data_IF_777627177723
#
_entry.id   IF_777627177723
#
_cell.length_a   1.000
_cell.length_b   1.000
_cell.length_c   1.000
_cell.angle_alpha   90.00
_cell.angle_beta   90.00
_cell.angle_gamma   90.00
#
_symmetry.space_group_name_H-M   'P 1'
#
loop_
_entity.id
_entity.type
_entity.pdbx_description
1 polymer ?
#
# COMPACT_ATOMS: atom_id res chain seq x y z
N UNK A 1 -13.00 -9.42 -25.97
CA UNK A 1 -13.03 -9.60 -24.66
C UNK A 1 -11.96 -10.60 -23.48
N UNK A 2 -10.88 -9.85 -22.91
CA UNK A 2 -9.28 -10.69 -22.23
C UNK A 2 -10.59 -10.20 -20.88
N UNK A 3 -10.39 -11.84 -20.72
CA UNK A 3 -10.78 -12.19 -19.17
C UNK A 3 -10.05 -11.51 -18.54
N UNK A 4 -9.49 -10.16 -17.19
CA UNK A 4 -8.22 -10.41 -16.84
C UNK A 4 -7.06 -9.03 -17.33
N UNK A 5 -7.71 -8.33 -17.59
CA UNK A 5 -6.49 -7.78 -18.39
C UNK A 5 -6.22 -5.73 -17.81
N UNK A 6 -7.55 -6.17 -16.68
CA UNK A 6 -7.72 -4.89 -16.08
C UNK A 6 -7.63 -5.02 -14.36
N UNK A 7 -7.58 -6.19 -14.18
CA UNK A 7 -7.33 -6.76 -12.82
C UNK A 7 -6.13 -6.99 -12.28
N UNK A 8 -5.50 -5.90 -11.09
CA UNK A 8 -4.44 -5.79 -11.09
C UNK A 8 -4.19 -6.06 -9.10
N UNK A 9 -3.09 -6.29 -8.66
CA UNK A 9 -2.94 -6.94 -7.30
C UNK A 9 -1.59 -6.32 -6.88
N UNK A 10 -1.74 -5.62 -5.85
CA UNK A 10 -0.44 -5.38 -4.59
C UNK A 10 -0.30 -5.69 -3.62
N UNK A 11 0.91 -5.88 -3.54
CA UNK A 11 1.67 -6.92 -2.19
C UNK A 11 2.33 -5.26 -1.42
N UNK A 12 2.56 -5.83 0.26
CA UNK A 12 3.04 -5.07 0.82
C UNK A 12 3.64 -5.97 1.94
N UNK A 13 4.38 -5.54 2.64
CA UNK A 13 4.95 -6.31 4.23
C UNK A 13 5.66 -5.48 5.06
N UNK A 14 5.47 -6.23 6.26
CA UNK A 14 6.16 -5.77 7.25
C UNK A 14 6.43 -6.89 8.04
N UNK A 15 7.36 -7.21 8.79
CA UNK A 15 8.17 -8.18 9.54
C UNK A 15 7.45 -9.53 9.33
N UNK A 16 6.53 -10.45 9.67
CA UNK A 16 5.82 -11.01 9.61
C UNK A 16 4.47 -11.26 8.90
N UNK A 17 4.04 -10.36 8.61
CA UNK A 17 2.55 -9.99 8.16
C UNK A 17 2.91 -9.21 6.76
N UNK A 18 1.79 -9.85 5.98
CA UNK A 18 2.15 -9.40 4.67
C UNK A 18 -0.13 -8.46 4.38
N UNK A 19 0.05 -7.84 3.38
CA UNK A 19 -1.60 -7.71 3.09
C UNK A 19 -1.11 -7.51 1.46
N UNK A 20 -2.48 -7.98 0.95
CA UNK A 20 -2.32 -7.98 -0.82
C UNK A 20 -4.03 -7.04 -0.86
N UNK A 21 -4.05 -6.40 -1.80
CA UNK A 21 -5.06 -5.53 -2.10
C UNK A 21 -5.20 -6.61 -3.69
N UNK A 22 -6.34 -5.81 -4.34
CA UNK A 22 -6.84 -6.28 -5.69
C UNK A 22 -7.70 -5.11 -6.31
N UNK A 23 -8.22 -4.88 -7.51
CA UNK A 23 -8.71 -3.80 -8.02
C UNK A 23 -8.72 -3.75 -9.31
N UNK A 24 -9.07 -2.79 -9.77
CA UNK A 24 -9.32 -2.66 -11.53
C UNK A 24 -7.66 -0.94 -11.72
N UNK A 25 -7.07 -1.28 -12.55
CA UNK A 25 -5.91 -0.30 -12.51
C UNK A 25 -6.37 1.33 -12.29
N UNK A 26 -5.79 1.40 -11.57
CA UNK A 26 -4.53 1.25 -10.36
C UNK A 26 -5.14 0.93 -9.29
N UNK A 27 -4.10 0.13 -8.48
CA UNK A 27 -4.10 -0.53 -7.37
C UNK A 27 -2.99 -0.45 -6.92
N UNK A 28 -2.78 0.12 -5.42
CA UNK A 28 -1.75 -0.18 -4.50
C UNK A 28 -1.75 -0.47 -3.07
N UNK A 29 -0.88 -0.81 -2.28
CA UNK A 29 -1.31 -1.15 -0.85
C UNK A 29 0.17 -1.16 0.00
N UNK A 30 0.62 -0.69 0.81
CA UNK A 30 1.59 -0.52 1.59
C UNK A 30 1.15 -0.35 3.08
N UNK A 31 2.04 -1.68 3.97
CA UNK A 31 2.18 -1.25 5.63
C UNK A 31 3.33 -0.85 6.06
N UNK A 32 3.88 -0.62 6.94
CA UNK A 32 4.89 -0.30 7.93
C UNK A 32 4.81 -0.35 9.42
N UNK A 33 5.51 -0.81 10.45
CA UNK A 33 5.71 -0.93 11.56
C UNK A 33 5.51 0.55 12.11
N UNK A 34 4.20 1.15 13.15
CA UNK A 34 4.08 2.10 13.82
C UNK A 34 4.96 2.68 14.06
N UNK A 35 6.41 2.31 14.86
CA UNK A 35 7.93 2.98 15.16
C UNK A 35 8.62 2.73 13.71
N UNK A 36 8.78 2.58 12.81
CA UNK A 36 9.24 2.45 11.53
C UNK A 36 9.45 4.31 11.10
N UNK A 37 11.06 4.13 10.38
CA UNK A 37 11.65 5.34 10.46
C UNK A 37 11.36 6.43 9.00
N UNK A 38 10.64 6.63 9.15
CA UNK A 38 9.82 7.25 7.86
C UNK A 38 10.90 8.38 6.79
N UNK A 39 10.95 9.20 6.02
CA UNK A 39 11.53 10.27 5.88
C UNK A 39 11.58 11.23 6.50
N UNK A 40 12.51 12.62 6.87
CA UNK A 40 12.39 13.66 7.58
C UNK A 40 11.29 14.36 7.66
N UNK A 41 9.89 14.66 8.58
CA UNK A 41 9.24 15.70 8.54
C UNK A 41 8.01 14.95 8.19
N UNK A 42 7.96 13.18 7.86
CA UNK A 42 6.93 12.94 7.68
C UNK A 42 6.44 11.86 8.69
N UNK A 43 4.86 11.54 8.78
CA UNK A 43 4.85 10.28 9.82
C UNK A 43 4.41 9.17 9.13
N UNK A 44 4.25 7.90 9.44
CA UNK A 44 4.53 7.13 9.20
C UNK A 44 3.66 6.32 8.26
N UNK A 45 1.95 7.01 8.66
CA UNK A 45 1.08 6.74 8.22
C UNK A 45 1.02 7.19 6.59
N UNK A 46 1.27 8.85 6.95
CA UNK A 46 1.70 9.48 5.77
C UNK A 46 2.92 9.31 4.37
N UNK A 47 3.75 8.31 4.84
CA UNK A 47 4.87 7.33 4.17
C UNK A 47 3.91 6.52 3.54
N UNK A 48 3.25 5.74 4.62
CA UNK A 48 2.31 4.01 3.77
C UNK A 48 1.19 4.46 2.46
N UNK A 49 1.06 6.38 2.97
CA UNK A 49 -0.16 6.69 1.77
C UNK A 49 0.89 7.09 0.39
N UNK A 50 1.86 7.60 0.80
CA UNK A 50 3.08 7.85 -0.51
C UNK A 50 3.06 7.02 -1.33
N UNK A 51 3.73 5.62 -0.09
CA UNK A 51 3.99 4.17 -0.88
C UNK A 51 3.21 3.98 -1.37
N UNK A 52 1.95 3.45 -1.12
CA UNK A 52 0.75 2.78 -1.69
C UNK A 52 0.49 3.48 -3.06
N UNK A 53 0.16 5.01 -2.99
CA UNK A 53 0.51 5.61 -4.19
C UNK A 53 0.69 5.89 -5.27
N UNK A 54 2.79 5.49 -4.59
CA UNK A 54 3.55 4.87 -5.72
C UNK A 54 3.16 3.67 -6.66
N UNK A 55 3.01 2.70 -5.37
CA UNK A 55 2.77 1.35 -5.83
C UNK A 55 1.26 1.77 -7.03
N UNK A 56 0.28 1.98 -6.86
CA UNK A 56 -0.73 2.20 -7.72
C UNK A 56 -0.15 2.80 -8.82
N UNK A 57 0.46 3.79 -9.02
CA UNK A 57 1.23 4.36 -10.23
C UNK A 57 2.24 3.95 -11.51
N UNK A 58 2.45 2.38 -10.18
CA UNK A 58 3.97 1.84 -10.94
C UNK A 58 5.37 2.58 -11.28
N UNK A 59 5.32 3.69 -10.52
CA UNK A 59 6.38 4.43 -10.20
C UNK A 59 7.29 4.42 -9.17
N UNK A 60 6.49 3.80 -8.08
CA UNK A 60 6.95 3.39 -6.65
C UNK A 60 7.61 4.82 -6.25
N UNK A 61 8.47 5.03 -5.16
CA UNK A 61 8.55 6.47 -4.62
C UNK A 61 10.01 6.59 -4.77
N UNK A 62 11.01 6.62 -5.95
CA UNK A 62 12.37 6.72 -6.32
C UNK A 62 12.37 7.73 -6.89
N UNK A 63 11.58 8.69 -7.16
CA UNK A 63 11.62 10.31 -8.09
C UNK A 63 11.07 11.20 -6.81
N UNK A 64 10.40 10.73 -5.88
CA UNK A 64 10.05 11.91 -4.62
C UNK A 64 11.70 12.24 -3.98
N UNK A 65 11.65 13.10 -3.42
CA UNK A 65 10.23 14.53 -3.68
C UNK A 65 10.01 15.23 -5.04
N UNK A 66 11.19 14.76 -5.88
CA UNK A 66 11.04 15.66 -6.80
C UNK A 66 9.62 15.67 -7.78
N UNK A 67 8.87 14.04 -7.72
CA UNK A 67 7.95 14.10 -8.33
C UNK A 67 7.30 13.29 -7.52
N UNK A 68 5.97 13.85 -7.31
CA UNK A 68 5.06 13.38 -6.31
C UNK A 68 4.36 12.18 -7.20
N UNK A 69 3.44 10.94 -6.46
CA UNK A 69 2.69 10.36 -7.27
C UNK A 69 1.77 11.05 -7.40
N UNK A 70 0.98 10.41 -8.41
CA UNK A 70 -0.77 11.07 -8.57
C UNK A 70 -1.35 10.51 -7.77
N UNK A 71 -2.37 12.10 -7.14
CA UNK A 71 -3.65 11.84 -6.52
C UNK A 71 -4.42 10.92 -6.96
N UNK A 72 -4.82 9.69 -5.80
CA UNK A 72 -5.79 8.40 -5.82
C UNK A 72 -6.85 8.53 -4.90
N UNK A 73 -7.75 8.37 -4.95
CA UNK A 73 -8.37 7.61 -3.57
C UNK A 73 -7.66 6.84 -2.35
N UNK A 74 -7.47 6.93 -1.15
CA UNK A 74 -6.84 6.52 -0.76
C UNK A 74 -7.36 6.03 0.77
N UNK A 75 -7.61 4.80 1.63
CA UNK A 75 -8.04 4.57 2.69
C UNK A 75 -6.82 3.60 3.60
N UNK A 76 -7.22 4.20 5.31
CA UNK A 76 -6.51 3.21 6.06
C UNK A 76 -6.99 2.14 5.68
N UNK A 77 -5.57 1.29 6.31
CA UNK A 77 -6.22 -0.42 6.86
C UNK A 77 -6.40 -0.62 7.93
N UNK A 78 -7.38 -1.39 8.66
CA UNK A 78 -7.09 -2.17 9.36
C UNK A 78 -6.44 -3.15 9.81
N UNK A 79 -5.65 -2.78 10.59
CA UNK A 79 -4.25 -3.50 10.93
C UNK A 79 -4.28 -3.89 12.93
N UNK A 80 -3.37 -4.24 13.15
CA UNK A 80 -2.97 -4.85 14.22
C UNK A 80 -2.40 -3.45 15.08
N UNK A 81 -2.71 -2.76 16.00
CA UNK A 81 -2.01 -1.70 16.52
C UNK A 81 -0.56 -1.33 16.44
N UNK A 82 0.09 -2.07 16.37
CA UNK A 82 1.50 -2.38 15.83
C UNK A 82 1.96 -1.97 14.17
N UNK A 83 1.23 -1.87 13.55
CA UNK A 83 0.99 -1.86 12.19
C UNK A 83 0.55 -0.61 11.81
N UNK A 84 0.61 0.16 10.90
CA UNK A 84 -0.41 0.95 9.78
C UNK A 84 -0.34 0.95 8.42
N UNK A 85 -0.90 1.43 7.86
CA UNK A 85 -0.93 1.13 6.29
C UNK A 85 -2.06 1.40 5.42
N UNK A 86 -2.40 1.47 4.31
CA UNK A 86 -2.77 2.47 3.26
C UNK A 86 -2.75 1.54 2.05
N UNK A 87 -4.46 1.69 1.50
CA UNK A 87 -4.84 0.59 -0.14
C UNK A 87 -5.00 1.99 -0.70
N UNK A 88 -4.57 2.24 -1.95
CA UNK A 88 -4.56 3.24 -2.80
C UNK A 88 -5.56 3.23 -4.60
N UNK A 89 -6.34 3.93 -4.93
CA UNK A 89 -6.89 3.40 -6.42
C UNK A 89 -8.37 2.93 -5.99
N UNK A 90 -8.28 2.12 -7.49
CA UNK A 90 -9.72 1.36 -7.39
C UNK A 90 -9.77 -0.14 -6.65
N UNK A 91 -9.19 -0.10 -5.80
CA UNK A 91 -8.73 -1.18 -4.32
C UNK A 91 -11.01 -1.43 -4.75
N UNK A 92 -11.05 -3.06 -5.04
CA UNK A 92 -12.20 -3.94 -4.81
C UNK A 92 -12.00 -4.70 -3.28
N UNK A 93 -11.46 -4.98 -3.17
CA UNK A 93 -10.52 -5.72 -1.75
C UNK A 93 -9.24 -5.61 -1.26
N UNK A 94 -8.87 -6.00 0.11
CA UNK A 94 -7.94 -5.99 0.53
C UNK A 94 -7.80 -7.61 1.47
N UNK A 95 -6.67 -8.19 2.12
CA UNK A 95 -6.48 -8.88 2.88
C UNK A 95 -5.26 -8.30 3.56
N UNK A 96 -5.24 -9.04 4.81
CA UNK A 96 -3.86 -9.48 5.69
C UNK A 96 -3.98 -11.13 5.72
N UNK A 97 -2.00 -10.77 5.87
CA UNK A 97 -2.04 -12.08 5.69
C UNK A 97 -0.64 -12.62 6.61
N UNK A 98 -1.23 -12.93 7.96
CA UNK A 98 -0.06 -13.47 9.14
C UNK A 98 0.24 -14.68 8.65
N UNK A 99 1.51 -15.16 9.46
CA UNK A 99 1.91 -16.57 9.73
C UNK A 99 0.71 -17.70 10.15
N UNK A 100 0.73 -18.43 9.25
CA UNK A 100 -0.03 -20.23 10.05
C UNK A 100 0.48 -20.05 11.86
N UNK A 101 -0.17 -20.53 12.98
CA UNK A 101 0.14 -20.70 14.21
C UNK A 101 1.20 -22.19 13.50
N UNK A 102 1.94 -22.61 14.39
CA UNK A 102 2.63 -23.79 13.94
C UNK A 102 1.92 -24.77 14.78
#
# INVERSE_FOLDING_TARGET
>A
MLIGSDLQVSIAYADDIAVIAWGTNPVGIDIERTDAQPPEGMDVLAWTRLEALGKAAGTGVRTWPQQTPPELTTEPLDLPDQYVGTVAGNALGWRLIAPRPA
#
